data_IF_639903248427
#
_entry.id   IF_639903248427
#
_cell.length_a   1.000
_cell.length_b   1.000
_cell.length_c   1.000
_cell.angle_alpha   90.00
_cell.angle_beta   90.00
_cell.angle_gamma   90.00
#
_symmetry.space_group_name_H-M   'P 1'
#
loop_
_entity.id
_entity.type
_entity.pdbx_description
1 polymer ?
#
# COMPACT_ATOMS: atom_id res chain seq x y z
N UNK A 1 -8.59 -18.28 3.52
CA UNK A 1 -8.07 -17.17 4.47
C UNK A 1 -7.80 -15.85 3.37
N UNK A 2 -7.82 -14.84 4.36
CA UNK A 2 -8.09 -13.47 3.90
C UNK A 2 -6.80 -13.36 2.99
N UNK A 3 -6.78 -12.22 1.65
CA UNK A 3 -5.39 -11.58 1.74
C UNK A 3 -5.55 -10.27 1.42
N UNK A 4 -4.46 -9.33 1.63
CA UNK A 4 -4.93 -7.68 1.11
C UNK A 4 -3.73 -7.33 0.44
N UNK A 5 -3.48 -6.11 -0.22
CA UNK A 5 -2.55 -5.93 -0.84
C UNK A 5 -1.69 -4.62 -0.12
N UNK A 6 -0.53 -4.56 -0.25
CA UNK A 6 0.48 -3.30 0.68
C UNK A 6 1.29 -2.95 -0.41
N UNK A 7 1.36 -1.83 -0.75
CA UNK A 7 1.75 -1.02 -1.59
C UNK A 7 3.04 -0.38 -0.81
N UNK A 8 4.34 -0.07 -0.90
CA UNK A 8 5.12 0.74 -0.64
C UNK A 8 5.71 1.49 -1.60
N UNK A 9 5.34 2.96 -1.05
CA UNK A 9 4.99 3.75 -2.20
C UNK A 9 6.30 4.43 -2.62
N UNK A 10 6.42 5.34 -3.46
CA UNK A 10 7.78 5.96 -4.30
C UNK A 10 8.62 6.81 -3.40
N UNK A 11 7.76 7.22 -2.41
CA UNK A 11 8.60 8.40 -0.88
C UNK A 11 9.51 7.12 -0.50
N UNK A 12 8.60 6.25 0.10
CA UNK A 12 9.17 5.28 1.02
C UNK A 12 10.29 4.48 0.54
N UNK A 13 10.14 4.12 -0.60
CA UNK A 13 11.40 3.57 -1.67
C UNK A 13 12.60 4.31 -1.66
N UNK A 14 12.13 5.63 -1.55
CA UNK A 14 13.42 6.65 -2.11
C UNK A 14 14.18 6.82 -0.79
N UNK A 15 13.14 6.71 0.23
CA UNK A 15 13.93 6.83 2.14
C UNK A 15 14.30 5.51 1.84
N UNK A 16 14.59 4.74 1.66
CA UNK A 16 15.11 3.48 2.08
C UNK A 16 14.10 2.55 3.04
N UNK A 17 12.68 2.42 3.21
CA UNK A 17 12.19 2.32 4.28
C UNK A 17 11.47 0.61 4.24
N UNK A 18 11.63 0.15 2.66
CA UNK A 18 11.42 -1.04 2.22
C UNK A 18 11.66 -2.29 3.73
N UNK A 19 12.89 -1.72 3.85
CA UNK A 19 12.87 -3.59 4.44
C UNK A 19 12.48 -3.23 6.28
N UNK A 20 12.81 -2.16 6.67
CA UNK A 20 11.56 -1.48 7.95
C UNK A 20 10.21 -2.23 7.48
N UNK A 21 9.70 -1.60 6.83
CA UNK A 21 8.04 -1.61 6.64
C UNK A 21 7.75 -3.61 6.49
N UNK A 22 8.98 -4.52 5.42
CA UNK A 22 8.62 -5.56 5.38
C UNK A 22 8.69 -6.44 6.75
N UNK A 23 10.09 -5.95 7.61
CA UNK A 23 10.30 -6.52 8.70
C UNK A 23 9.08 -6.59 9.56
N UNK A 24 8.24 -4.88 9.73
CA UNK A 24 7.06 -5.11 10.33
C UNK A 24 6.26 -5.79 10.24
N UNK A 25 5.34 -6.22 8.47
CA UNK A 25 5.20 -7.09 8.46
C UNK A 25 5.35 -8.74 8.92
N UNK A 26 6.61 -9.09 8.76
CA UNK A 26 6.74 -10.52 9.19
C UNK A 26 7.19 -10.49 10.45
N UNK A 27 7.55 -9.53 11.68
CA UNK A 27 7.00 -9.74 12.71
C UNK A 27 5.61 -10.09 13.43
N UNK A 28 4.71 -9.35 12.37
CA UNK A 28 3.36 -9.27 13.32
C UNK A 28 2.94 -10.73 12.92
N UNK A 29 3.58 -11.76 12.02
CA UNK A 29 3.28 -13.33 11.29
C UNK A 29 2.32 -13.52 10.13
N UNK A 30 2.74 -12.14 9.40
CA UNK A 30 2.27 -12.41 8.30
C UNK A 30 2.79 -12.97 7.51
N UNK A 31 1.54 -13.65 6.68
CA UNK A 31 2.68 -14.22 5.23
C UNK A 31 2.42 -13.88 3.74
N UNK A 32 3.91 -13.40 3.73
CA UNK A 32 3.86 -12.98 2.36
C UNK A 32 3.92 -13.84 1.45
N UNK A 33 2.63 -13.76 0.46
CA UNK A 33 2.42 -14.44 -0.66
C UNK A 33 3.39 -14.19 -2.20
N UNK A 34 3.26 -12.81 -2.20
CA UNK A 34 3.73 -12.43 -3.31
C UNK A 34 4.48 -11.25 -3.21
N UNK A 35 5.42 -10.74 -3.52
CA UNK A 35 6.39 -9.42 -3.30
C UNK A 35 7.30 -9.32 -5.12
N UNK A 36 7.26 -7.87 -5.46
CA UNK A 36 7.94 -7.83 -6.61
C UNK A 36 8.11 -6.23 -6.22
N UNK A 37 8.91 -5.87 -6.95
CA UNK A 37 9.38 -3.94 -7.17
C UNK A 37 8.97 -3.73 -8.63
N UNK A 38 8.10 -2.64 -8.91
CA UNK A 38 7.74 -2.25 -10.30
C UNK A 38 7.65 -1.21 -10.78
N UNK A 39 7.61 -0.05 -11.54
CA UNK A 39 7.18 1.19 -11.92
C UNK A 39 5.46 1.01 -12.28
N UNK A 40 5.35 1.42 -11.43
CA UNK A 40 3.19 1.13 -11.87
C UNK A 40 3.50 2.21 -12.97
N UNK A 41 2.80 1.60 -14.31
CA UNK A 41 2.37 2.09 -15.46
C UNK A 41 0.98 2.80 -15.37
N UNK A 42 0.94 3.50 -16.14
CA UNK A 42 -0.62 4.85 -15.96
C UNK A 42 -1.40 4.01 -16.16
N UNK A 43 -1.67 2.67 -16.94
CA UNK A 43 -2.96 1.76 -16.80
C UNK A 43 -3.11 1.62 -15.86
N UNK A 44 -2.20 0.78 -15.06
CA UNK A 44 -2.53 0.39 -13.63
C UNK A 44 -2.87 1.55 -12.99
N UNK A 45 -2.17 2.56 -12.64
CA UNK A 45 -2.39 3.52 -11.29
C UNK A 45 -3.68 3.77 -11.92
N UNK A 46 -4.08 4.13 -13.00
CA UNK A 46 -6.05 4.78 -13.20
C UNK A 46 -6.88 3.59 -12.69
N UNK A 47 -6.47 2.41 -13.12
CA UNK A 47 -6.98 0.94 -12.56
C UNK A 47 -6.89 1.24 -11.08
N UNK A 48 -6.05 1.15 -10.28
CA UNK A 48 -6.16 1.78 -9.03
C UNK A 48 -6.71 2.43 -8.21
N UNK A 49 -6.75 3.89 -9.14
CA UNK A 49 -7.40 5.33 -8.29
C UNK A 49 -8.90 5.31 -9.27
N UNK A 50 -9.29 4.24 -9.85
CA UNK A 50 -10.60 4.63 -10.79
C UNK A 50 -11.57 5.12 -9.92
N UNK A 51 -11.77 4.55 -8.74
CA UNK A 51 -12.78 5.22 -7.85
C UNK A 51 -12.88 7.04 -7.00
N UNK A 52 -11.67 7.20 -7.70
CA UNK A 52 -10.72 8.81 -7.42
C UNK A 52 -11.21 9.31 -8.85
N UNK A 53 -11.69 9.07 -9.74
CA UNK A 53 -11.62 9.80 -11.40
C UNK A 53 -12.66 10.54 -11.26
N UNK A 54 -12.18 11.81 -11.80
CA UNK A 54 -12.76 13.06 -11.53
C UNK A 54 -12.74 13.85 -10.30
N UNK A 55 -11.85 13.51 -9.19
CA UNK A 55 -11.88 14.26 -7.98
C UNK A 55 -10.72 15.31 -7.97
N UNK A 56 -10.74 16.09 -7.51
CA UNK A 56 -9.62 16.92 -7.44
C UNK A 56 -8.34 17.11 -7.47
N UNK A 57 -7.90 15.73 -6.51
CA UNK A 57 -6.60 14.99 -6.09
C UNK A 57 -6.25 13.84 -6.74
N UNK A 58 -7.17 13.64 -7.73
CA UNK A 58 -6.90 12.30 -8.72
C UNK A 58 -5.92 12.34 -9.44
N UNK A 59 -5.35 13.41 -10.25
CA UNK A 59 -4.04 13.79 -11.05
C UNK A 59 -2.61 13.90 -9.83
N UNK A 60 -2.57 14.31 -9.40
CA UNK A 60 -2.11 13.86 -7.66
C UNK A 60 -1.27 12.60 -7.14
N UNK A 61 -2.32 11.62 -7.43
CA UNK A 61 -2.09 10.34 -6.77
C UNK A 61 -1.72 9.63 -8.41
N UNK A 62 -2.38 9.92 -9.18
CA UNK A 62 -1.58 9.16 -10.23
C UNK A 62 -0.33 9.80 -10.48
N UNK A 63 0.28 10.96 -10.34
CA UNK A 63 1.46 11.37 -10.75
C UNK A 63 2.63 10.35 -9.53
N UNK A 64 2.16 10.75 -8.78
CA UNK A 64 2.63 10.46 -7.38
C UNK A 64 2.94 8.76 -7.57
N UNK A 65 2.07 8.17 -7.78
CA UNK A 65 2.23 6.39 -7.57
C UNK A 65 3.49 6.07 -8.58
N UNK A 66 3.06 6.53 -9.86
CA UNK A 66 3.94 6.38 -11.19
C UNK A 66 5.37 7.49 -11.30
N UNK A 67 5.16 8.02 -10.25
CA UNK A 67 6.74 9.03 -10.56
C UNK A 67 8.23 7.83 -10.22
N UNK A 68 8.11 6.61 -9.79
CA UNK A 68 9.25 6.23 -9.30
C UNK A 68 9.06 4.55 -8.76
N UNK A 69 9.61 3.64 -8.62
CA UNK A 69 9.43 2.35 -8.31
C UNK A 69 8.98 2.29 -6.80
N UNK A 70 7.92 0.94 -6.50
CA UNK A 70 7.25 1.06 -5.47
C UNK A 70 7.20 -0.42 -5.24
N UNK A 71 7.50 -1.07 -4.27
CA UNK A 71 7.10 -2.65 -3.73
C UNK A 71 5.64 -2.78 -3.70
N UNK A 72 5.36 -3.68 -4.46
CA UNK A 72 3.85 -4.84 -4.03
C UNK A 72 3.86 -5.75 -3.18
N UNK A 73 3.16 -6.25 -2.41
CA UNK A 73 2.70 -6.95 -1.12
C UNK A 73 1.86 -7.44 -1.44
N UNK A 74 1.60 -9.22 -1.40
CA UNK A 74 0.39 -9.63 -0.99
C UNK A 74 0.64 -10.68 0.00
N UNK A 75 -0.40 -9.88 1.04
CA UNK A 75 -0.22 -10.41 2.25
C UNK A 75 -1.38 -11.34 2.54
N UNK A 76 -1.43 -12.47 3.51
CA UNK A 76 -2.12 -13.55 4.18
C UNK A 76 -2.39 -13.71 5.37
N UNK A 77 -3.52 -13.63 5.62
CA UNK A 77 -3.69 -14.14 7.49
C UNK A 77 -4.84 -14.24 7.81
N UNK A 78 -5.13 -13.95 8.75
CA UNK A 78 -6.92 -14.09 9.25
C UNK A 78 -7.12 -12.56 9.73
N UNK A 79 -7.83 -12.14 8.97
CA UNK A 79 -8.17 -10.92 9.69
C UNK A 79 -7.17 -9.75 9.34
N UNK A 80 -6.41 -10.48 8.12
CA UNK A 80 -4.93 -9.10 7.79
C UNK A 80 -5.83 -8.14 7.11
N UNK A 81 -6.67 -7.58 6.37
CA UNK A 81 -7.34 -6.49 6.01
C UNK A 81 -7.13 -5.51 7.05
N UNK A 82 -7.71 -5.74 8.21
CA UNK A 82 -7.87 -4.99 9.45
C UNK A 82 -6.58 -4.99 10.08
N UNK A 83 -5.78 -5.80 10.30
CA UNK A 83 -4.31 -5.98 10.75
C UNK A 83 -3.74 -5.12 9.98
N UNK A 84 -3.50 -5.27 9.02
CA UNK A 84 -2.24 -4.08 8.06
C UNK A 84 -3.29 -2.66 7.85
N UNK A 85 -4.05 -2.24 8.01
CA UNK A 85 -4.87 -1.30 7.83
C UNK A 85 -4.11 -0.32 9.93
N UNK A 86 -4.34 -1.53 10.31
CA UNK A 86 -4.07 -0.66 12.02
C UNK A 86 -2.36 -0.39 12.20
N UNK A 87 -1.77 -1.16 11.17
CA UNK A 87 -0.19 -1.26 11.20
C UNK A 87 -0.07 -0.19 9.68
N UNK A 88 -0.77 0.50 9.20
CA UNK A 88 -0.48 1.25 8.56
C UNK A 88 -1.07 2.44 9.24
N UNK A 89 -2.03 2.37 9.79
CA UNK A 89 -2.22 4.29 10.54
C UNK A 89 -2.97 4.93 9.75
N UNK A 90 -3.63 6.44 10.32
CA UNK A 90 -4.39 6.98 9.91
C UNK A 90 -3.04 7.61 8.67
N UNK A 91 -4.17 8.19 7.58
CA UNK A 91 -3.50 9.09 6.47
C UNK A 91 -2.98 10.32 6.84
N UNK A 92 -3.89 10.71 7.83
CA UNK A 92 -3.55 12.17 8.60
C UNK A 92 -2.19 12.14 9.06
N UNK A 93 -1.02 12.99 8.79
CA UNK A 93 0.22 12.71 10.00
C UNK A 93 0.04 12.91 11.49
N UNK A 94 -0.89 13.63 11.58
CA UNK A 94 -1.49 14.54 13.09
C UNK A 94 -2.28 13.02 13.50
N UNK A 95 -3.30 12.94 13.07
CA UNK A 95 -4.19 11.51 13.69
C UNK A 95 -3.47 10.18 13.85
N UNK A 96 -1.98 10.03 12.62
CA UNK A 96 -1.05 8.86 13.21
C UNK A 96 -0.67 8.57 13.84
N UNK A 97 -1.43 7.55 15.15
CA UNK A 97 -0.40 7.01 15.74
C UNK A 97 1.05 6.65 16.08
N UNK A 98 1.80 6.73 16.88
CA UNK A 98 3.41 6.32 16.94
C UNK A 98 2.94 4.92 17.06
N UNK A 99 4.21 4.34 16.51
CA UNK A 99 4.31 2.73 16.40
C UNK A 99 3.73 2.21 15.00
N UNK A 100 2.90 2.98 14.29
CA UNK A 100 2.40 2.93 13.11
C UNK A 100 3.39 2.96 12.12
N UNK A 101 2.76 2.64 10.78
CA UNK A 101 3.64 2.99 9.83
C UNK A 101 3.74 4.61 9.38
N UNK A 102 2.69 5.07 9.43
CA UNK A 102 2.66 6.54 8.89
C UNK A 102 2.34 7.45 10.41
N UNK A 103 2.59 6.83 11.29
CA UNK A 103 2.39 7.41 12.70
C UNK A 103 4.16 7.71 12.86
N UNK A 104 4.83 6.98 12.55
CA UNK A 104 6.20 6.86 12.68
C UNK A 104 7.34 7.62 11.42
N UNK A 105 6.89 7.71 10.55
CA UNK A 105 7.29 7.97 9.27
C UNK A 105 6.59 9.21 8.75
N UNK A 106 5.22 9.16 8.32
CA UNK A 106 4.75 9.96 7.55
C UNK A 106 4.63 11.76 7.83
N UNK A 107 4.49 12.41 6.87
CA UNK A 107 4.81 13.74 7.26
C UNK A 107 3.38 14.36 6.80
N UNK A 108 2.36 13.94 5.85
CA UNK A 108 2.19 14.09 4.38
C UNK A 108 1.10 13.41 3.93
N UNK A 109 -0.36 14.59 3.74
CA UNK A 109 -1.58 13.26 3.24
C UNK A 109 -1.11 12.62 2.13
N UNK A 110 -0.24 13.13 0.61
CA UNK A 110 -0.33 12.21 -0.13
C UNK A 110 1.15 11.38 -0.41
N UNK A 111 2.08 11.96 0.20
CA UNK A 111 3.19 10.81 0.51
C UNK A 111 3.40 10.30 1.60
N UNK A 112 2.56 9.42 1.90
CA UNK A 112 2.15 8.58 2.87
C UNK A 112 2.57 7.14 3.46
N UNK A 113 3.95 6.76 2.84
CA UNK A 113 4.63 5.67 2.97
C UNK A 113 3.81 4.75 2.32
N UNK A 114 3.07 3.98 2.33
CA UNK A 114 1.88 2.62 2.46
C UNK A 114 0.49 2.89 2.15
N UNK A 115 0.03 2.21 0.73
CA UNK A 115 -1.18 1.93 0.66
C UNK A 115 -1.61 0.63 0.87
N UNK A 116 -3.26 0.54 1.42
CA UNK A 116 -3.49 -0.76 1.82
C UNK A 116 -4.85 -1.33 1.83
N UNK A 117 -5.10 -2.29 1.05
CA UNK A 117 -6.40 -2.12 0.71
C UNK A 117 -7.90 -1.86 2.05
N UNK A 118 -9.16 -2.03 1.79
CA UNK A 118 -9.68 -1.06 2.79
C UNK A 118 -10.75 -2.10 3.09
N UNK A 119 -11.38 -3.20 2.23
CA UNK A 119 -11.94 -4.43 2.32
C UNK A 119 -11.22 -5.39 1.45
N UNK A 120 -12.30 -6.67 1.63
CA UNK A 120 -12.40 -7.72 0.70
C UNK A 120 -12.30 -7.60 -0.74
N UNK A 121 -13.43 -6.97 -1.11
CA UNK A 121 -13.83 -6.30 -2.65
C UNK A 121 -12.36 -6.02 -3.04
N UNK A 122 -11.85 -4.16 -2.18
CA UNK A 122 -10.99 -3.94 -2.78
C UNK A 122 -9.50 -4.44 -3.02
N UNK A 123 -9.38 -5.42 -2.02
CA UNK A 123 -8.07 -6.30 -1.79
C UNK A 123 -8.26 -6.96 -3.18
N UNK A 124 -9.19 -7.51 -3.35
CA UNK A 124 -9.57 -8.57 -4.60
C UNK A 124 -9.19 -8.09 -6.01
N UNK A 125 -9.77 -6.89 -5.97
CA UNK A 125 -9.54 -6.00 -7.28
C UNK A 125 -8.06 -5.55 -7.71
N UNK A 126 -8.11 -4.72 -6.28
CA UNK A 126 -6.23 -4.43 -6.22
C UNK A 126 -4.94 -5.57 -7.17
N UNK A 127 -5.60 -6.58 -5.63
CA UNK A 127 -4.58 -7.74 -6.30
C UNK A 127 -4.54 -8.05 -7.77
N UNK A 128 -5.76 -8.27 -7.97
CA UNK A 128 -5.83 -8.71 -9.60
C UNK A 128 -5.09 -8.13 -11.01
N UNK A 129 -5.21 -6.36 -10.34
CA UNK A 129 -4.51 -5.65 -11.07
C UNK A 129 -3.13 -5.46 -11.15
N UNK A 130 -2.21 -5.98 -10.05
CA UNK A 130 -0.78 -6.27 -10.22
C UNK A 130 -0.27 -7.07 -10.26
N UNK A 131 -1.17 -8.17 -9.75
CA UNK A 131 -0.44 -9.76 -9.81
C UNK A 131 -1.21 -10.38 -10.35
N UNK A 132 -0.47 -10.96 -11.78
CA UNK A 132 -1.24 -12.46 -12.60
C UNK A 132 -0.95 -13.88 -12.08
N UNK A 133 -2.09 -14.80 -11.84
CA UNK A 133 -1.50 -16.45 -11.46
C UNK A 133 -0.98 -16.43 -9.87
N UNK A 134 -1.67 -15.65 -9.21
CA UNK A 134 -1.32 -15.85 -7.60
C UNK A 134 -2.49 -16.69 -7.15
N UNK A 135 -1.65 -17.92 -6.52
CA UNK A 135 -2.57 -19.19 -6.14
C UNK A 135 -3.09 -18.85 -4.41
#
# INVERSE_FOLDING_TARGET
MERTLLIIKPDAVERKLIGEIIQRVERKGLEIKALKMENITLEKAEKHYEIHRGKEFYNSLIEFITSGPVVLMVLEGKGCISIVRHMAGSTSPIEAVPGTIRGDFSMDTLRNIVHTSDSVESSLREIKNFFKNID
#
